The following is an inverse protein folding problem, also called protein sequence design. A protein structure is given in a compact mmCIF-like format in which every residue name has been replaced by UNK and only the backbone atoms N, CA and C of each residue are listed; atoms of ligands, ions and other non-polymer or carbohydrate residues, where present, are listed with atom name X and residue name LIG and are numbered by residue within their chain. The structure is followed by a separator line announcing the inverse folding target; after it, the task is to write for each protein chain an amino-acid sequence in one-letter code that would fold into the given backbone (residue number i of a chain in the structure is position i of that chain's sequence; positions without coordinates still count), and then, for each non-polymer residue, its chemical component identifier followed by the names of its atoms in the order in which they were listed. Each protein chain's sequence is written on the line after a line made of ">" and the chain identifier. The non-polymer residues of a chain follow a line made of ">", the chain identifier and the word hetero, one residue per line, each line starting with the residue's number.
data_IF_770456713955
#
_entry.id   IF_770456713955
#
_cell.length_a   1.000
_cell.length_b   1.000
_cell.length_c   1.000
_cell.angle_alpha   90.00
_cell.angle_beta   90.00
_cell.angle_gamma   90.00
#
_symmetry.space_group_name_H-M   'P 1'
#
loop_
_entity.id
_entity.type
_entity.pdbx_description
1 polymer ?
#
# COMPACT_ATOMS: atom_id res chain seq x y z
N UNK A 1 39.74 -8.45 -11.98
CA UNK A 1 40.21 -7.78 -13.53
C UNK A 1 39.06 -9.00 -14.20
N UNK A 2 39.46 -10.14 -13.94
CA UNK A 2 38.89 -11.69 -14.80
C UNK A 2 37.41 -11.63 -15.00
N UNK A 3 36.56 -11.06 -13.51
CA UNK A 3 35.25 -11.24 -13.41
C UNK A 3 34.55 -10.20 -14.67
N UNK A 4 35.05 -9.18 -14.51
CA UNK A 4 34.25 -8.23 -15.21
C UNK A 4 34.24 -8.21 -16.95
N UNK A 5 35.40 -8.54 -16.84
CA UNK A 5 35.68 -9.33 -18.69
C UNK A 5 34.58 -10.72 -19.01
N UNK A 6 34.33 -11.27 -18.18
CA UNK A 6 33.49 -12.25 -18.16
C UNK A 6 32.24 -11.48 -18.64
N UNK A 7 31.55 -11.13 -17.54
CA UNK A 7 30.39 -10.51 -17.43
C UNK A 7 30.25 -9.18 -18.84
N UNK A 8 31.57 -8.27 -19.11
CA UNK A 8 30.82 -7.88 -20.50
C UNK A 8 30.87 -8.64 -21.68
N UNK A 9 31.98 -9.93 -21.86
CA UNK A 9 31.64 -10.86 -23.32
C UNK A 9 29.87 -11.22 -22.89
N UNK A 10 29.65 -12.01 -21.76
CA UNK A 10 28.36 -12.19 -21.66
C UNK A 10 27.10 -11.11 -22.44
N UNK A 11 27.38 -9.79 -21.61
CA UNK A 11 26.57 -8.45 -22.15
C UNK A 11 26.61 -8.54 -23.90
N UNK A 12 27.85 -8.09 -24.53
CA UNK A 12 28.40 -8.02 -25.96
C UNK A 12 27.40 -9.58 -26.48
N UNK A 13 27.35 -10.72 -26.09
CA UNK A 13 27.25 -12.08 -26.82
C UNK A 13 25.51 -12.12 -26.77
N UNK A 14 25.01 -11.73 -25.46
CA UNK A 14 23.40 -11.40 -25.46
C UNK A 14 23.30 -10.43 -26.45
N UNK A 15 23.47 -9.10 -26.40
CA UNK A 15 23.16 -8.36 -27.60
C UNK A 15 23.19 -8.27 -28.98
N UNK A 16 24.60 -8.83 -29.14
CA UNK A 16 24.11 -9.44 -30.40
C UNK A 16 23.53 -10.76 -30.86
N UNK A 17 23.68 -11.86 -29.89
CA UNK A 17 21.90 -12.60 -30.28
C UNK A 17 20.79 -12.51 -30.22
N UNK A 18 20.31 -10.87 -29.52
CA UNK A 18 18.89 -10.70 -29.56
C UNK A 18 18.96 -9.35 -30.46
N UNK A 19 19.73 -9.15 -31.46
CA UNK A 19 19.80 -8.27 -32.05
C UNK A 19 19.60 -6.94 -31.58
N UNK A 20 20.23 -6.75 -30.23
CA UNK A 20 20.29 -5.42 -29.57
C UNK A 20 21.82 -4.44 -30.49
N UNK A 21 21.48 -3.22 -30.37
CA UNK A 21 22.22 -2.34 -31.03
C UNK A 21 23.04 -2.45 -29.59
N UNK A 22 24.45 -2.02 -29.73
CA UNK A 22 25.68 -1.90 -28.39
C UNK A 22 26.60 -1.02 -28.00
N UNK A 23 26.15 0.01 -29.26
CA UNK A 23 26.59 1.32 -29.25
C UNK A 23 25.59 2.36 -29.10
N UNK A 24 24.62 2.17 -28.52
CA UNK A 24 23.41 3.01 -27.67
C UNK A 24 24.09 3.61 -26.38
N UNK A 25 23.84 5.24 -26.10
CA UNK A 25 24.41 5.56 -24.63
C UNK A 25 23.30 5.35 -23.51
N UNK A 26 22.30 5.26 -23.79
CA UNK A 26 21.48 4.26 -22.66
C UNK A 26 20.53 2.84 -23.71
N UNK A 27 19.30 2.52 -23.15
CA UNK A 27 18.69 1.35 -23.44
C UNK A 27 17.40 1.96 -22.26
N UNK A 28 16.26 1.99 -23.08
CA UNK A 28 14.68 1.72 -22.70
C UNK A 28 14.44 0.57 -22.15
N UNK A 29 13.99 0.85 -20.93
CA UNK A 29 13.44 -0.59 -20.22
C UNK A 29 12.42 -1.02 -20.98
N UNK A 30 11.04 -0.17 -21.57
CA UNK A 30 10.28 -0.79 -22.34
C UNK A 30 10.34 -1.54 -24.21
N UNK A 31 11.13 -1.04 -24.21
CA UNK A 31 12.24 -1.40 -25.65
C UNK A 31 12.24 -2.31 -25.49
N UNK A 32 13.61 -2.32 -24.43
CA UNK A 32 14.77 -3.76 -24.82
C UNK A 32 14.36 -5.05 -23.91
N UNK A 33 13.78 -4.88 -22.08
CA UNK A 33 13.48 -5.57 -21.70
C UNK A 33 12.75 -6.85 -22.25
N UNK A 34 11.79 -6.42 -22.62
CA UNK A 34 10.55 -7.35 -23.68
C UNK A 34 11.77 -8.38 -24.87
N UNK A 35 12.51 -7.71 -25.67
CA UNK A 35 12.69 -8.35 -26.55
C UNK A 35 14.63 -9.67 -25.97
N UNK A 36 14.95 -9.10 -24.51
CA UNK A 36 15.85 -10.07 -23.75
C UNK A 36 15.12 -11.28 -23.37
N UNK A 37 13.90 -10.63 -22.09
CA UNK A 37 12.95 -11.80 -22.01
C UNK A 37 12.81 -13.17 -22.81
N UNK A 38 11.91 -12.07 -23.73
CA UNK A 38 11.49 -13.29 -25.05
C UNK A 38 12.70 -14.12 -25.93
N UNK A 39 13.95 -13.75 -25.47
CA UNK A 39 14.60 -14.00 -26.43
C UNK A 39 15.55 -15.23 -25.26
N UNK A 40 15.60 -14.78 -23.89
CA UNK A 40 15.74 -15.76 -22.94
C UNK A 40 14.32 -16.60 -22.96
N UNK A 41 13.22 -16.38 -22.70
CA UNK A 41 11.78 -17.47 -22.63
C UNK A 41 12.15 -18.25 -23.60
N UNK A 42 12.32 -18.29 -24.90
CA UNK A 42 12.75 -19.10 -26.33
C UNK A 42 13.40 -19.78 -25.86
N UNK A 43 15.24 -19.29 -26.03
CA UNK A 43 16.52 -20.12 -25.52
C UNK A 43 16.19 -21.19 -24.44
N UNK A 44 15.77 -20.71 -23.61
CA UNK A 44 15.95 -21.87 -22.02
C UNK A 44 14.14 -22.23 -22.12
N UNK A 45 13.55 -22.70 -22.85
CA UNK A 45 12.25 -23.06 -22.89
C UNK A 45 11.98 -24.81 -22.64
N UNK A 46 12.88 -25.37 -23.32
CA UNK A 46 13.10 -26.73 -22.92
C UNK A 46 13.66 -26.96 -21.92
N UNK A 47 14.64 -26.31 -21.34
CA UNK A 47 14.77 -26.67 -20.05
C UNK A 47 13.43 -25.83 -18.88
N UNK A 48 12.73 -25.35 -19.32
CA UNK A 48 11.75 -25.48 -18.63
C UNK A 48 11.75 -23.96 -17.74
N UNK A 49 12.74 -22.84 -18.07
CA UNK A 49 12.89 -21.72 -17.43
C UNK A 49 12.03 -20.62 -18.01
N UNK A 50 11.35 -20.37 -17.40
CA UNK A 50 10.24 -18.70 -17.66
C UNK A 50 10.43 -17.59 -16.78
N UNK A 51 11.03 -16.94 -17.78
CA UNK A 51 11.77 -15.52 -17.19
C UNK A 51 10.64 -14.37 -17.15
N UNK A 52 10.58 -13.71 -15.93
CA UNK A 52 9.91 -12.37 -16.00
C UNK A 52 10.55 -11.35 -15.12
N UNK A 53 10.58 -10.41 -15.82
CA UNK A 53 11.31 -9.43 -15.25
C UNK A 53 10.14 -8.25 -14.15
N UNK A 54 10.95 -7.36 -13.31
CA UNK A 54 10.07 -6.57 -11.91
C UNK A 54 10.98 -5.67 -11.96
N UNK A 55 10.84 -4.61 -12.43
CA UNK A 55 11.80 -3.07 -12.52
C UNK A 55 10.63 -2.63 -11.16
N UNK A 56 11.30 -2.24 -9.88
CA UNK A 56 11.07 -1.17 -8.96
C UNK A 56 11.68 0.37 -9.11
N UNK A 57 10.94 0.77 -8.74
CA UNK A 57 11.66 2.35 -8.50
C UNK A 57 11.08 3.14 -7.04
N UNK A 58 11.92 4.07 -6.80
CA UNK A 58 11.86 4.17 -5.16
C UNK A 58 11.82 3.58 -4.17
N UNK A 59 10.80 3.95 -3.67
CA UNK A 59 9.87 2.78 -2.40
C UNK A 59 8.87 2.33 -2.46
N UNK A 60 8.38 2.31 -3.16
CA UNK A 60 7.06 1.54 -4.31
C UNK A 60 6.93 -0.07 -3.80
N UNK A 61 6.12 -0.94 -3.51
CA UNK A 61 6.01 -2.11 -2.48
C UNK A 61 5.71 -2.80 -4.20
N UNK A 62 5.14 -2.13 -5.33
CA UNK A 62 4.74 -2.55 -6.37
C UNK A 62 5.95 -2.85 -6.99
N UNK A 63 6.06 -3.45 -8.51
CA UNK A 63 7.05 -2.85 -9.42
C UNK A 63 6.32 -1.91 -10.83
N UNK A 64 6.93 -0.64 -10.77
CA UNK A 64 6.84 0.18 -11.86
C UNK A 64 7.00 -0.39 -13.28
N UNK A 65 7.26 -1.49 -13.52
CA UNK A 65 7.37 -2.36 -14.88
C UNK A 65 7.92 -3.47 -14.38
N UNK A 66 6.46 -4.59 -15.36
CA UNK A 66 6.75 -5.93 -15.42
C UNK A 66 6.56 -6.29 -16.44
N UNK A 67 7.89 -7.22 -17.22
CA UNK A 67 7.66 -7.99 -18.55
C UNK A 67 7.97 -9.79 -18.44
N UNK A 68 7.00 -10.42 -19.33
CA UNK A 68 7.10 -11.75 -19.39
C UNK A 68 6.16 -12.77 -18.57
N UNK A 69 6.00 -14.29 -18.86
CA UNK A 69 5.02 -15.14 -18.59
C UNK A 69 4.31 -14.75 -17.15
N UNK A 70 3.05 -15.05 -17.36
CA UNK A 70 2.32 -15.50 -15.88
C UNK A 70 2.78 -16.44 -15.27
N UNK A 71 2.89 -17.19 -15.77
CA UNK A 71 3.37 -18.87 -15.08
C UNK A 71 4.78 -18.75 -15.18
N UNK A 72 5.86 -17.48 -15.06
CA UNK A 72 7.04 -17.55 -14.49
C UNK A 72 7.41 -18.33 -13.14
N UNK A 73 8.27 -19.20 -13.51
CA UNK A 73 9.39 -19.62 -12.39
C UNK A 73 10.56 -18.71 -11.83
N UNK A 74 11.14 -18.22 -12.62
CA UNK A 74 12.53 -17.33 -12.59
C UNK A 74 12.13 -16.07 -12.59
N UNK A 75 12.24 -14.65 -11.46
CA UNK A 75 11.64 -13.71 -11.42
C UNK A 75 13.07 -13.44 -11.59
N UNK A 76 13.24 -12.07 -11.94
CA UNK A 76 14.75 -10.74 -12.38
C UNK A 76 13.94 -10.19 -11.61
N UNK A 77 15.02 -9.12 -10.71
CA UNK A 77 14.37 -8.05 -10.30
C UNK A 77 15.32 -7.02 -10.19
N UNK A 78 14.59 -5.49 -10.92
CA UNK A 78 16.15 -4.73 -11.30
C UNK A 78 15.32 -4.04 -10.11
N UNK A 79 16.42 -2.85 -9.81
CA UNK A 79 15.91 -1.28 -9.18
C UNK A 79 16.57 -0.01 -10.03
N UNK A 80 15.61 0.71 -10.28
CA UNK A 80 15.69 1.83 -11.06
C UNK A 80 16.06 2.87 -9.89
N UNK A 81 17.09 3.44 -10.46
CA UNK A 81 17.45 5.28 -9.34
C UNK A 81 17.89 5.94 -10.08
N UNK A 82 18.44 6.80 -10.58
CA UNK A 82 19.27 8.36 -10.77
C UNK A 82 19.77 7.96 -12.10
N UNK A 83 18.95 7.44 -13.23
CA UNK A 83 19.03 6.82 -14.14
C UNK A 83 19.62 5.64 -14.12
N UNK A 84 19.75 4.78 -13.46
CA UNK A 84 20.25 3.67 -13.27
C UNK A 84 19.42 2.59 -13.23
N UNK A 85 20.20 0.77 -13.61
CA UNK A 85 19.47 0.20 -13.34
C UNK A 85 20.35 -0.75 -12.23
N UNK A 86 19.63 -1.38 -11.01
CA UNK A 86 20.49 -1.90 -10.22
C UNK A 86 20.06 -3.48 -10.42
N UNK A 87 20.88 -4.56 -10.43
CA UNK A 87 20.60 -5.85 -10.36
C UNK A 87 20.11 -6.14 -8.60
N UNK A 88 18.47 -6.71 -8.03
CA UNK A 88 18.32 -6.89 -6.87
C UNK A 88 18.73 -8.42 -6.72
N UNK A 89 19.19 -9.01 -5.82
CA UNK A 89 19.16 -10.18 -5.42
C UNK A 89 18.31 -10.79 -4.23
N UNK A 90 17.97 -9.60 -3.75
CA UNK A 90 17.01 -9.88 -2.17
C UNK A 90 16.05 -8.84 -2.27
N UNK A 91 14.84 -8.79 -3.09
CA UNK A 91 13.85 -7.76 -3.18
C UNK A 91 13.41 -7.44 -1.77
N UNK A 92 12.77 -7.92 -0.91
CA UNK A 92 12.78 -8.54 0.63
C UNK A 92 14.02 -7.23 1.13
N UNK A 93 14.83 -7.09 1.47
CA UNK A 93 15.70 -6.30 1.61
C UNK A 93 15.36 -5.09 1.26
N UNK A 94 15.39 -4.58 -0.03
CA UNK A 94 14.27 -3.02 0.34
C UNK A 94 13.70 -2.33 1.35
N UNK A 95 12.93 -3.43 1.80
CA UNK A 95 11.86 -2.92 2.63
C UNK A 95 11.98 -3.06 3.76
N UNK A 96 13.65 -3.86 4.02
CA UNK A 96 13.88 -3.48 5.17
C UNK A 96 14.03 -5.05 6.05
N UNK A 97 15.05 -4.82 7.25
CA UNK A 97 15.60 -6.37 7.57
C UNK A 97 14.39 -7.19 8.10
N UNK A 98 14.38 -8.79 7.23
CA UNK A 98 13.23 -9.65 7.67
C UNK A 98 12.18 -9.83 6.79
N UNK A 99 12.26 -9.04 5.81
CA UNK A 99 10.86 -8.68 4.75
C UNK A 99 11.47 -9.81 3.75
N UNK A 100 10.75 -10.58 3.32
CA UNK A 100 10.51 -11.50 1.59
C UNK A 100 9.78 -11.00 0.92
N UNK A 101 9.78 -11.04 -0.61
CA UNK A 101 8.85 -10.57 -1.01
C UNK A 101 8.27 -11.40 -2.17
N UNK A 102 6.76 -11.94 -2.35
CA UNK A 102 6.27 -12.66 -3.48
C UNK A 102 5.85 -11.88 -4.51
N UNK A 103 6.51 -12.67 -5.68
CA UNK A 103 6.52 -11.84 -6.89
C UNK A 103 4.83 -12.32 -7.56
N UNK A 104 4.61 -13.24 -7.16
CA UNK A 104 3.21 -13.76 -7.96
C UNK A 104 1.80 -12.88 -6.99
N UNK A 105 1.90 -12.19 -5.93
CA UNK A 105 0.75 -11.60 -5.50
C UNK A 105 1.65 -9.93 -5.03
N UNK A 106 2.84 -9.87 -5.44
CA UNK A 106 3.61 -8.52 -5.15
C UNK A 106 3.09 -7.74 -3.92
N UNK A 107 3.41 -8.06 -2.85
CA UNK A 107 3.16 -7.86 -1.61
C UNK A 107 4.33 -8.67 -1.13
N UNK A 108 5.00 -7.62 0.24
CA UNK A 108 5.98 -7.82 1.00
C UNK A 108 5.39 -8.61 2.04
N UNK A 109 5.68 -9.37 2.99
CA UNK A 109 5.49 -10.18 3.82
C UNK A 109 6.67 -10.61 4.94
N UNK A 110 6.76 -10.05 6.19
CA UNK A 110 7.87 -10.72 7.33
C UNK A 110 7.56 -12.42 7.62
N UNK A 111 6.53 -12.57 7.39
CA UNK A 111 6.49 -14.37 7.84
C UNK A 111 5.51 -14.86 7.24
N UNK A 112 5.43 -16.67 6.89
CA UNK A 112 4.53 -17.09 5.68
C UNK A 112 3.14 -16.81 5.90
N UNK A 113 3.15 -17.37 7.56
CA UNK A 113 1.92 -16.95 8.14
C UNK A 113 0.55 -15.70 8.11
N UNK A 114 1.92 -14.47 7.48
CA UNK A 114 1.07 -13.59 7.37
C UNK A 114 1.02 -12.89 5.71
N UNK A 115 0.62 -14.44 5.25
CA UNK A 115 0.53 -14.09 3.54
C UNK A 115 -0.82 -14.64 2.79
N UNK A 116 -0.90 -13.74 2.08
CA UNK A 116 -2.66 -14.35 1.44
C UNK A 116 -2.51 -15.87 1.08
N UNK A 117 -3.76 -16.53 1.76
CA UNK A 117 -4.50 -18.26 1.47
C UNK A 117 -4.29 -17.95 0.32
N UNK A 118 -4.61 -17.16 -0.64
CA UNK A 118 -5.41 -17.50 -1.68
C UNK A 118 -3.60 -17.05 -2.70
N UNK A 119 -3.01 -17.04 -2.25
CA UNK A 119 -1.48 -16.69 -3.19
C UNK A 119 -1.32 -18.40 -3.62
N UNK A 120 -1.15 -17.43 -5.45
CA UNK A 120 -0.77 -19.22 -5.96
C UNK A 120 0.44 -20.19 -5.73
N UNK A 121 1.48 -19.08 -5.40
CA UNK A 121 2.42 -19.72 -4.86
C UNK A 121 2.66 -20.23 -3.49
N UNK A 122 1.47 -19.85 -2.90
CA UNK A 122 1.71 -20.75 -1.42
C UNK A 122 1.32 -22.15 -1.49
N UNK A 123 1.96 -23.19 -1.00
CA UNK A 123 1.61 -24.32 -0.48
C UNK A 123 1.05 -24.05 0.72
N UNK A 124 -0.11 -24.82 0.52
CA UNK A 124 -1.41 -24.76 1.73
C UNK A 124 -0.76 -25.90 2.63
N UNK A 125 -0.30 -27.27 2.07
CA UNK A 125 0.01 -28.55 3.17
C UNK A 125 1.70 -27.82 3.80
N UNK A 126 2.10 -27.34 3.26
CA UNK A 126 3.80 -27.50 4.09
C UNK A 126 3.76 -25.87 4.24
N UNK A 127 3.32 -24.76 3.71
CA UNK A 127 3.05 -23.12 4.42
C UNK A 127 4.11 -22.41 3.72
N UNK A 128 5.02 -22.85 2.50
CA UNK A 128 6.36 -22.45 1.87
C UNK A 128 5.37 -21.80 0.74
N UNK A 129 6.45 -20.06 0.49
CA UNK A 129 5.78 -19.55 -0.62
C UNK A 129 6.83 -19.30 -1.71
N UNK A 130 6.78 -19.31 -2.61
CA UNK A 130 7.61 -19.42 -3.77
C UNK A 130 7.06 -19.56 -5.83
N UNK A 131 7.70 -19.26 -6.63
CA UNK A 131 7.42 -19.68 -7.96
C UNK A 131 7.39 -21.36 -7.69
N UNK A 132 8.31 -22.10 -7.57
CA UNK A 132 8.24 -23.43 -7.36
C UNK A 132 6.91 -23.95 -6.58
N UNK A 133 5.86 -23.04 -6.54
CA UNK A 133 4.48 -23.64 -5.47
C UNK A 133 3.37 -23.56 -6.03
N UNK A 134 2.62 -24.51 -5.56
CA UNK A 134 2.35 -25.29 -4.68
C UNK A 134 3.31 -26.59 -4.65
N UNK A 135 3.54 -26.89 -4.15
CA UNK A 135 4.44 -28.13 -4.23
C UNK A 135 3.84 -29.47 -4.94
N UNK A 136 4.61 -29.73 -5.94
CA UNK A 136 4.62 -30.88 -6.86
C UNK A 136 4.77 -32.44 -6.32
N UNK A 137 3.85 -33.23 -6.74
CA UNK A 137 3.79 -34.65 -6.71
C UNK A 137 4.77 -35.45 -6.78
N UNK A 138 5.30 -36.27 -6.20
CA UNK A 138 6.31 -37.02 -6.69
C UNK A 138 5.69 -38.68 -6.87
N UNK A 139 5.96 -39.36 -8.14
CA UNK A 139 5.34 -40.64 -8.24
C UNK A 139 5.65 -41.14 -6.74
N UNK A 140 4.51 -42.66 -6.59
CA UNK A 140 4.79 -43.25 -5.38
C UNK A 140 4.99 -42.63 -3.92
N UNK A 141 4.65 -41.49 -3.73
CA UNK A 141 4.09 -41.06 -2.65
C UNK A 141 3.11 -40.16 -1.97
N UNK A 142 2.88 -41.23 -1.02
CA UNK A 142 1.86 -40.18 -0.10
C UNK A 142 1.92 -40.76 1.80
N UNK A 143 1.91 -39.54 2.22
CA UNK A 143 2.11 -39.17 3.53
C UNK A 143 1.04 -39.17 4.25
N UNK A 144 0.35 -39.21 5.04
CA UNK A 144 -0.90 -38.33 6.41
C UNK A 144 0.43 -38.18 7.49
N UNK A 145 -0.18 -36.93 7.87
CA UNK A 145 0.64 -36.70 9.18
C UNK A 145 -0.53 -36.90 10.33
N UNK A 146 -0.32 -37.38 11.06
CA UNK A 146 -0.68 -37.91 12.43
C UNK A 146 -1.38 -36.76 13.21
N UNK A 147 -0.61 -35.82 13.17
CA UNK A 147 -0.81 -34.28 14.07
C UNK A 147 -2.31 -33.29 13.22
N UNK A 148 -2.04 -33.58 12.00
CA UNK A 148 -2.89 -32.64 11.43
C UNK A 148 -3.69 -32.60 10.22
N UNK A 149 -4.02 -34.45 10.22
CA UNK A 149 -4.78 -35.36 9.22
C UNK A 149 -4.16 -34.90 7.85
N UNK A 150 -3.33 -33.88 7.55
CA UNK A 150 -2.73 -33.29 5.93
C UNK A 150 -2.08 -34.79 5.50
N UNK A 151 -2.66 -34.96 4.06
CA UNK A 151 -2.22 -35.80 3.06
C UNK A 151 -1.02 -35.03 2.03
N UNK A 152 0.08 -35.87 2.04
CA UNK A 152 1.50 -35.31 1.23
C UNK A 152 1.82 -35.98 0.31
N UNK A 153 2.00 -35.20 -0.73
CA UNK A 153 2.62 -35.94 -1.98
C UNK A 153 3.63 -36.02 -2.33
N UNK A 154 4.99 -35.58 -1.67
CA UNK A 154 6.24 -35.49 -1.67
C UNK A 154 6.62 -34.86 -0.46
N UNK A 155 7.70 -36.17 -0.09
CA UNK A 155 8.72 -36.12 0.58
C UNK A 155 9.17 -34.76 1.60
N UNK A 156 9.75 -33.99 0.16
CA UNK A 156 10.17 -32.34 1.07
C UNK A 156 8.96 -31.59 1.22
N UNK A 157 7.83 -31.62 0.84
CA UNK A 157 6.61 -30.92 1.27
C UNK A 157 6.61 -31.67 2.54
N UNK A 158 6.54 -32.66 3.15
CA UNK A 158 6.41 -33.67 4.12
C UNK A 158 7.63 -32.86 5.34
N UNK A 159 8.59 -33.10 4.74
CA UNK A 159 9.70 -33.22 5.78
C UNK A 159 9.88 -31.80 6.06
N UNK A 160 9.74 -30.41 5.49
CA UNK A 160 9.30 -29.21 5.55
C UNK A 160 8.29 -29.22 6.57
N UNK A 161 6.71 -29.99 6.64
CA UNK A 161 5.91 -29.45 7.14
C UNK A 161 6.14 -29.74 8.67
N UNK A 162 6.59 -30.93 8.93
CA UNK A 162 7.48 -31.65 10.38
C UNK A 162 7.93 -30.23 11.17
N UNK A 163 8.80 -29.82 10.11
CA UNK A 163 9.99 -29.02 10.73
C UNK A 163 9.53 -27.53 11.21
N UNK A 164 8.21 -27.24 10.53
CA UNK A 164 7.82 -26.16 10.12
C UNK A 164 6.84 -25.59 11.82
N UNK A 165 6.33 -24.62 11.87
CA UNK A 165 5.28 -24.08 12.44
C UNK A 165 4.13 -24.56 12.38
N UNK A 166 3.60 -24.70 10.81
CA UNK A 166 2.80 -25.07 9.98
C UNK A 166 1.81 -26.13 10.38
N UNK A 167 2.69 -27.40 10.95
CA UNK A 167 1.75 -28.68 11.28
C UNK A 167 0.76 -28.12 12.97
N UNK A 168 0.87 -27.78 13.48
CA UNK A 168 0.32 -26.85 15.06
C UNK A 168 -0.18 -25.74 14.86
N UNK A 169 -0.40 -25.24 13.61
CA UNK A 169 -0.96 -23.91 13.17
C UNK A 169 -2.21 -24.31 12.20
N UNK A 170 -2.36 -25.63 11.74
CA UNK A 170 -3.49 -25.72 10.79
C UNK A 170 -3.52 -27.41 10.53
N UNK A 171 -5.02 -27.37 10.34
CA UNK A 171 -5.46 -28.72 10.44
C UNK A 171 -6.27 -28.81 9.56
N UNK A 172 -6.54 -29.94 9.45
CA UNK A 172 -7.57 -30.34 8.15
C UNK A 172 -8.60 -31.06 8.85
N UNK A 173 -10.10 -30.29 8.42
CA UNK A 173 -11.32 -31.04 8.75
C UNK A 173 -11.76 -32.49 8.21
N UNK A 174 -11.93 -33.86 8.93
CA UNK A 174 -12.27 -35.04 9.10
C UNK A 174 -13.63 -35.20 7.99
N UNK A 175 -14.46 -34.12 7.84
CA UNK A 175 -15.67 -34.04 7.68
C UNK A 175 -15.80 -33.43 6.41
N UNK A 176 -15.49 -32.20 6.05
CA UNK A 176 -15.32 -31.30 4.66
C UNK A 176 -14.13 -30.87 4.18
N UNK A 177 -12.57 -31.99 4.90
CA UNK A 177 -11.83 -31.70 4.32
C UNK A 177 -10.88 -30.35 3.90
N UNK A 178 -11.65 -29.30 4.89
CA UNK A 178 -11.08 -27.69 4.77
C UNK A 178 -9.84 -27.86 5.37
N UNK A 179 -8.87 -26.91 5.26
CA UNK A 179 -7.83 -26.55 5.98
C UNK A 179 -8.13 -25.64 6.58
N UNK A 180 -7.97 -25.35 8.53
CA UNK A 180 -8.07 -24.95 8.70
C UNK A 180 -7.39 -23.78 9.65
N UNK A 181 -7.11 -22.97 10.00
CA UNK A 181 -5.96 -22.44 10.86
C UNK A 181 -6.78 -21.79 12.29
N UNK A 182 -5.43 -23.07 13.28
CA UNK A 182 -6.04 -22.79 14.74
C UNK A 182 -5.36 -21.42 14.98
N UNK A 183 -6.42 -20.50 14.83
CA UNK A 183 -5.89 -18.78 15.45
C UNK A 183 -5.72 -18.81 17.17
N UNK A 184 -5.19 -17.65 16.98
CA UNK A 184 -4.36 -17.34 18.40
C UNK A 184 -5.85 -16.92 19.51
N UNK A 185 -5.85 -17.70 20.05
CA UNK A 185 -6.95 -17.83 21.50
C UNK A 185 -7.35 -16.56 22.07
N UNK A 186 -6.90 -15.77 21.65
CA UNK A 186 -7.32 -14.16 22.32
C UNK A 186 -7.99 -13.85 21.96
N UNK A 187 -9.61 -13.94 20.44
CA UNK A 187 -9.53 -13.35 19.80
C UNK A 187 -10.86 -13.37 19.28
N UNK A 188 -10.94 -14.38 19.08
CA UNK A 188 -12.11 -15.68 18.54
C UNK A 188 -12.78 -16.68 19.75
N UNK A 189 -14.11 -16.38 19.71
CA UNK A 189 -14.61 -17.51 20.51
C UNK A 189 -14.59 -19.19 20.28
N UNK A 190 -14.29 -19.23 18.87
CA UNK A 190 -14.58 -20.20 17.97
C UNK A 190 -13.47 -21.08 18.05
N UNK A 191 -13.16 -22.29 19.48
CA UNK A 191 -11.97 -22.69 19.32
C UNK A 191 -11.78 -23.99 17.99
N UNK A 192 -12.92 -24.22 17.52
CA UNK A 192 -12.87 -25.32 16.44
C UNK A 192 -13.29 -25.14 15.34
N UNK A 193 -12.73 -25.79 13.94
CA UNK A 193 -13.55 -25.78 13.11
C UNK A 193 -15.20 -26.22 12.90
N UNK A 194 -15.74 -25.59 12.57
CA UNK A 194 -17.65 -25.83 11.83
C UNK A 194 -17.82 -25.87 10.89
N UNK A 195 -18.29 -27.48 10.65
CA UNK A 195 -18.57 -27.40 8.63
C UNK A 195 -19.76 -26.43 8.53
N UNK A 196 -19.98 -25.95 7.62
CA UNK A 196 -21.03 -25.22 7.26
C UNK A 196 -20.98 -23.79 7.79
N UNK A 197 -19.87 -23.21 8.27
CA UNK A 197 -20.30 -22.13 8.91
C UNK A 197 -18.93 -21.22 7.87
N UNK A 198 -19.15 -19.76 7.83
CA UNK A 198 -17.78 -18.89 6.87
C UNK A 198 -17.87 -17.77 7.88
N UNK A 199 -16.84 -17.37 7.90
CA UNK A 199 -17.07 -15.74 8.84
C UNK A 199 -16.74 -14.54 7.75
N UNK A 200 -18.24 -14.04 8.02
CA UNK A 200 -18.42 -12.56 7.86
C UNK A 200 -17.99 -11.38 7.61
N UNK A 201 -17.15 -10.47 6.98
CA UNK A 201 -16.15 -9.53 7.31
C UNK A 201 -16.88 -8.53 7.94
N UNK A 202 -18.34 -8.25 7.24
CA UNK A 202 -19.48 -7.05 7.66
C UNK A 202 -19.66 -7.26 9.12
N UNK A 203 -20.41 -8.12 9.27
CA UNK A 203 -20.44 -7.90 11.21
C UNK A 203 -19.75 -8.80 11.95
N UNK A 204 -18.72 -9.02 11.21
CA UNK A 204 -17.70 -10.19 12.36
C UNK A 204 -17.92 -11.18 13.09
N UNK A 205 -18.43 -11.87 12.04
CA UNK A 205 -19.10 -13.30 12.91
C UNK A 205 -19.35 -14.34 11.95
N UNK A 206 -19.62 -15.42 12.42
CA UNK A 206 -19.87 -16.83 11.32
C UNK A 206 -20.92 -16.94 11.61
N UNK A 207 -21.45 -16.84 10.34
CA UNK A 207 -22.82 -18.37 9.65
C UNK A 207 -22.65 -18.59 9.33
N UNK A 208 -23.63 -19.61 9.10
CA UNK A 208 -24.18 -20.92 7.61
C UNK A 208 -23.90 -20.59 6.63
N UNK A 209 -23.57 -21.13 5.53
CA UNK A 209 -23.58 -20.43 4.18
C UNK A 209 -24.80 -20.42 3.47
N UNK A 210 -25.86 -21.28 4.01
CA UNK A 210 -26.79 -21.08 3.83
C UNK A 210 -28.03 -19.95 4.11
N UNK A 211 -28.15 -19.40 5.42
CA UNK A 211 -28.35 -18.36 5.82
C UNK A 211 -28.21 -16.79 5.34
N UNK A 212 -26.73 -16.89 5.32
CA UNK A 212 -25.90 -15.15 4.12
C UNK A 212 -25.80 -14.71 6.17
N UNK A 213 -25.10 -13.20 5.59
CA UNK A 213 -25.09 -12.38 6.74
C UNK A 213 -26.11 -11.26 6.98
N UNK A 214 -26.96 -11.03 7.78
CA UNK A 214 -28.51 -10.59 8.49
C UNK A 214 -27.60 -9.02 9.28
N UNK A 215 -27.57 -8.29 7.99
CA UNK A 215 -26.77 -7.08 8.47
C UNK A 215 -27.96 -6.24 8.64
N UNK A 216 -28.26 -5.71 10.29
CA UNK A 216 -29.18 -4.65 10.71
C UNK A 216 -28.82 -3.33 10.13
N UNK A 217 -29.34 -2.52 9.53
CA UNK A 217 -29.34 -0.86 9.39
C UNK A 217 -28.52 -0.16 9.94
N UNK A 218 -27.41 0.24 10.04
CA UNK A 218 -26.59 0.92 11.26
C UNK A 218 -27.43 2.11 11.56
N UNK A 219 -27.84 1.95 13.18
CA UNK A 219 -28.16 3.06 13.69
C UNK A 219 -27.24 5.17 13.14
N UNK A 220 -27.49 5.94 12.66
CA UNK A 220 -27.19 6.97 12.48
C UNK A 220 -26.82 7.24 14.01
N UNK A 221 -24.82 7.49 14.02
CA UNK A 221 -24.84 7.88 15.20
C UNK A 221 -25.39 9.32 15.81
N UNK A 222 -25.59 9.62 17.07
CA UNK A 222 -25.96 10.77 17.64
C UNK A 222 -24.66 11.70 17.30
N UNK A 223 -25.33 12.89 16.25
CA UNK A 223 -23.84 13.79 15.72
C UNK A 223 -23.79 14.68 17.25
N UNK A 224 -22.27 14.73 18.10
CA UNK A 224 -21.95 15.77 18.96
C UNK A 224 -21.63 17.07 17.81
N UNK A 225 -22.54 18.12 18.59
CA UNK A 225 -22.02 19.43 17.76
C UNK A 225 -20.80 19.59 17.88
N UNK A 226 -19.66 20.38 16.82
CA UNK A 226 -18.36 20.79 17.12
C UNK A 226 -18.51 22.15 16.69
N UNK A 227 -16.98 22.80 16.56
CA UNK A 227 -16.39 24.34 16.24
C UNK A 227 -15.53 24.32 15.02
N UNK A 228 -16.25 24.66 14.07
CA UNK A 228 -15.01 25.02 13.30
C UNK A 228 -14.74 26.34 12.85
N UNK A 229 -13.17 26.68 12.61
CA UNK A 229 -12.76 27.92 12.25
C UNK A 229 -12.06 27.52 11.03
N UNK A 230 -12.41 28.57 10.03
CA UNK A 230 -12.11 28.63 8.60
C UNK A 230 -11.03 29.70 8.34
N UNK A 231 -10.27 29.61 7.94
CA UNK A 231 -9.02 30.68 7.70
C UNK A 231 -9.06 31.17 6.08
N UNK A 232 -9.39 32.20 5.87
CA UNK A 232 -9.21 32.69 4.37
C UNK A 232 -7.77 33.35 4.52
N UNK A 233 -6.48 33.19 3.64
CA UNK A 233 -5.74 34.29 4.00
C UNK A 233 -5.38 35.21 3.15
N UNK A 234 -5.37 36.28 2.75
CA UNK A 234 -4.70 37.06 1.57
C UNK A 234 -3.02 37.44 1.84
N UNK A 235 -2.67 37.40 0.46
CA UNK A 235 -0.91 38.25 0.69
C UNK A 235 -1.09 39.23 -0.35
N UNK A 236 -0.02 39.63 -0.08
CA UNK A 236 0.90 40.59 -1.18
C UNK A 236 2.04 39.61 -1.70
N UNK A 237 2.41 40.67 -2.37
CA UNK A 237 4.21 40.59 -3.39
C UNK A 237 4.77 41.62 -3.77
N UNK A 238 4.43 42.91 -3.27
CA UNK A 238 5.22 43.80 -3.30
C UNK A 238 6.73 43.64 -3.18
N UNK A 239 7.33 43.04 -2.28
CA UNK A 239 8.57 42.59 -1.94
C UNK A 239 9.61 42.27 -3.28
N UNK A 240 10.64 42.20 -3.88
CA UNK A 240 11.21 41.56 -4.89
C UNK A 240 12.13 40.73 -3.79
N UNK A 241 12.50 39.44 -4.18
CA UNK A 241 13.42 38.80 -3.40
C UNK A 241 14.81 39.21 -4.14
N UNK A 242 15.58 39.70 -3.91
CA UNK A 242 17.00 39.78 -4.26
C UNK A 242 17.79 38.46 -4.21
N UNK A 243 18.12 37.57 -4.77
CA UNK A 243 19.38 36.82 -5.26
C UNK A 243 19.21 35.83 -6.64
N UNK A 244 20.02 36.13 -7.27
CA UNK A 244 21.13 35.52 -8.41
C UNK A 244 20.62 34.03 -9.75
N UNK A 245 19.02 34.32 -9.80
CA UNK A 245 18.83 33.90 -10.94
C UNK A 245 18.18 34.60 -11.60
N UNK A 246 17.76 34.69 -12.74
CA UNK A 246 17.48 35.41 -13.80
C UNK A 246 15.64 35.36 -14.19
N UNK A 247 15.16 34.75 -12.43
CA UNK A 247 13.88 34.46 -12.51
C UNK A 247 13.53 35.43 -11.48
N UNK A 248 12.25 36.90 -11.54
CA UNK A 248 11.57 37.64 -11.21
C UNK A 248 10.85 37.17 -10.19
N UNK A 249 11.59 36.73 -8.89
CA UNK A 249 10.67 35.97 -7.76
C UNK A 249 10.44 37.08 -6.51
N UNK A 250 8.87 37.24 -6.02
CA UNK A 250 8.28 37.89 -5.17
C UNK A 250 8.41 37.24 -4.02
N UNK A 251 8.20 37.84 -2.70
CA UNK A 251 8.27 37.60 -1.56
C UNK A 251 6.46 37.97 -1.32
N UNK A 252 6.37 36.21 -0.70
CA UNK A 252 4.68 36.41 -0.58
C UNK A 252 4.70 36.34 0.50
N UNK A 253 3.52 37.40 0.89
CA UNK A 253 3.57 37.87 2.55
C UNK A 253 1.97 38.22 2.62
N UNK A 254 1.23 37.53 3.45
CA UNK A 254 0.43 37.49 3.94
C UNK A 254 0.09 38.91 4.91
N UNK A 255 -1.19 39.44 4.46
CA UNK A 255 -1.27 40.92 4.80
C UNK A 255 -2.77 40.65 5.57
N UNK A 256 -3.29 39.86 5.68
CA UNK A 256 -4.81 40.15 5.68
C UNK A 256 -5.14 38.21 6.13
N UNK A 257 -6.18 38.57 7.09
CA UNK A 257 -6.44 36.69 7.10
C UNK A 257 -8.12 37.16 7.47
N UNK A 258 -9.09 36.49 7.20
CA UNK A 258 -10.25 36.36 7.48
C UNK A 258 -10.46 34.98 8.07
N UNK A 259 -11.39 34.84 9.13
CA UNK A 259 -11.82 33.95 10.48
C UNK A 259 -13.19 33.88 10.63
N UNK A 260 -13.94 32.48 9.67
CA UNK A 260 -14.68 32.22 9.90
C UNK A 260 -15.50 31.34 11.25
N UNK A 261 -15.96 31.61 12.27
CA UNK A 261 -16.48 30.39 13.23
C UNK A 261 -17.77 30.07 13.06
N UNK A 262 -18.22 29.02 12.70
CA UNK A 262 -19.23 28.37 12.98
C UNK A 262 -19.19 26.90 13.85
N UNK A 263 -20.09 26.47 14.32
CA UNK A 263 -20.76 24.71 14.41
C UNK A 263 -21.39 24.09 13.43
N UNK A 264 -22.01 22.80 13.73
CA UNK A 264 -22.62 22.21 12.82
C UNK A 264 -23.98 22.69 13.03
N UNK A 265 -24.83 23.03 14.23
CA UNK A 265 -25.45 23.50 14.28
C UNK A 265 -26.68 24.65 13.57
N UNK A 266 -25.55 25.83 13.64
CA UNK A 266 -25.11 27.18 13.24
C UNK A 266 -25.24 27.07 11.75
N UNK A 267 -24.92 25.42 11.14
CA UNK A 267 -24.54 25.72 9.79
C UNK A 267 -26.05 24.72 9.08
N UNK A 268 -26.75 24.22 9.93
CA UNK A 268 -28.10 24.09 10.05
C UNK A 268 -29.31 25.25 9.64
N UNK A 269 -29.16 25.87 9.79
CA UNK A 269 -29.67 27.47 10.13
C UNK A 269 -29.14 28.29 9.11
N UNK A 270 -29.92 28.64 7.73
CA UNK A 270 -29.65 29.41 6.70
C UNK A 270 -29.71 30.98 6.70
N UNK A 271 -30.03 31.41 8.06
CA UNK A 271 -29.90 32.77 8.49
C UNK A 271 -29.32 33.05 9.20
N UNK A 272 -28.69 32.19 10.18
CA UNK A 272 -27.49 32.28 10.90
C UNK A 272 -26.17 31.64 10.99
N UNK A 273 -26.11 30.69 9.32
CA UNK A 273 -24.53 30.69 8.97
C UNK A 273 -23.72 31.90 8.40
N UNK A 274 -24.18 32.88 7.81
CA UNK A 274 -23.46 33.97 7.25
C UNK A 274 -23.87 35.24 8.14
N UNK A 275 -24.38 35.33 8.98
CA UNK A 275 -24.48 36.30 9.67
C UNK A 275 -23.48 36.91 10.71
N UNK A 276 -22.94 37.97 10.90
CA UNK A 276 -22.28 38.50 11.71
C UNK A 276 -23.03 37.97 13.78
N UNK A 277 -22.57 37.09 14.67
CA UNK A 277 -23.28 36.83 15.78
C UNK A 277 -23.52 38.09 16.36
N UNK A 278 -22.26 38.86 17.07
CA UNK A 278 -22.35 40.00 17.86
C UNK A 278 -22.81 41.02 17.81
N UNK A 279 -22.77 41.37 16.79
CA UNK A 279 -23.78 42.50 15.87
C UNK A 279 -25.29 42.50 15.35
N UNK A 280 -25.37 41.15 15.60
CA UNK A 280 -26.89 40.83 15.25
C UNK A 280 -27.72 40.91 16.59
N UNK A 281 -26.94 41.09 18.27
CA UNK A 281 -27.17 40.35 19.90
C UNK A 281 -27.44 38.79 19.60
N UNK A 282 -26.47 38.10 18.66
CA UNK A 282 -27.06 36.86 18.73
C UNK A 282 -25.65 35.99 19.46
N UNK A 283 -25.97 35.11 20.09
CA UNK A 283 -24.52 33.94 21.04
C UNK A 283 -24.99 32.76 20.59
N UNK A 284 -23.85 32.08 20.46
CA UNK A 284 -23.62 30.93 19.83
C UNK A 284 -22.64 30.08 21.31
N UNK A 285 -23.54 28.77 22.35
CA UNK A 285 -22.91 28.39 23.45
C UNK A 285 -20.92 27.75 22.63
N UNK A 286 -21.75 27.06 21.45
CA UNK A 286 -20.46 26.86 20.86
C UNK A 286 -19.56 27.31 20.09
N UNK A 287 -19.80 28.62 19.43
CA UNK A 287 -19.09 29.27 18.31
C UNK A 287 -18.42 30.56 19.09
N UNK A 288 -19.46 30.60 20.68
CA UNK A 288 -18.78 32.13 20.78
C UNK A 288 -19.51 33.09 20.75
N UNK A 289 -19.26 34.21 20.45
CA UNK A 289 -19.76 35.78 20.04
C UNK A 289 -19.39 36.13 18.87
N UNK A 290 -18.39 35.50 18.23
CA UNK A 290 -17.84 36.34 16.76
C UNK A 290 -17.65 35.12 15.99
N UNK A 291 -18.43 35.33 14.98
CA UNK A 291 -18.44 34.59 13.72
C UNK A 291 -17.14 35.01 12.93
N UNK A 292 -17.12 36.29 12.22
CA UNK A 292 -16.52 36.97 11.37
C UNK A 292 -15.25 37.87 11.73
N UNK A 293 -14.19 37.24 12.26
CA UNK A 293 -12.90 37.90 13.13
C UNK A 293 -12.13 38.13 11.94
N UNK A 294 -11.44 38.98 11.64
CA UNK A 294 -10.34 39.85 10.76
C UNK A 294 -8.96 40.34 11.35
N UNK A 295 -7.84 39.62 11.08
CA UNK A 295 -6.51 40.16 11.31
C UNK A 295 -5.84 40.86 10.15
N UNK A 296 -5.77 42.34 10.09
CA UNK A 296 -5.14 42.96 9.17
C UNK A 296 -4.17 44.04 9.60
N UNK A 297 -2.91 44.45 8.83
CA UNK A 297 -2.35 45.53 8.86
C UNK A 297 -2.71 46.97 9.33
N UNK A 298 -3.47 46.97 8.57
CA UNK A 298 -4.60 48.22 8.65
C UNK A 298 -5.91 48.35 9.14
N UNK A 299 -6.98 48.97 9.91
CA UNK A 299 -8.20 49.38 10.02
C UNK A 299 -9.09 49.29 8.85
N UNK A 300 -10.30 48.82 8.88
CA UNK A 300 -11.38 49.07 7.53
C UNK A 300 -12.30 49.12 7.82
N UNK A 301 -13.30 50.43 7.46
CA UNK A 301 -14.36 50.70 7.75
C UNK A 301 -15.77 49.98 7.10
N UNK A 302 -15.63 49.67 5.89
CA UNK A 302 -16.63 49.43 4.74
C UNK A 302 -17.30 48.04 5.17
N UNK A 303 -16.66 47.35 5.35
CA UNK A 303 -17.04 45.64 6.01
C UNK A 303 -17.46 45.31 7.00
N UNK A 304 -18.78 44.73 7.35
CA UNK A 304 -19.01 44.33 8.81
C UNK A 304 -18.35 43.22 9.08
N UNK A 305 -18.01 42.90 10.36
CA UNK A 305 -17.35 41.98 11.00
C UNK A 305 -17.70 42.02 12.51
N UNK A 306 -17.49 41.23 12.76
CA UNK A 306 -17.49 40.85 14.94
C UNK A 306 -16.63 41.46 15.19
N UNK A 307 -15.27 40.84 14.62
CA UNK A 307 -13.87 41.91 15.20
C UNK A 307 -13.17 41.73 14.57
N UNK A 308 -12.31 43.12 14.22
CA UNK A 308 -11.09 43.37 13.87
C UNK A 308 -10.09 43.67 14.75
N UNK A 309 -9.12 42.50 14.10
CA UNK A 309 -7.81 43.01 15.14
C UNK A 309 -6.59 43.72 13.76
N UNK A 310 -6.31 44.75 14.45
CA UNK A 310 -5.23 45.30 13.69
C UNK A 310 -3.64 44.91 14.31
N UNK A 311 -3.09 44.52 13.33
CA UNK A 311 -1.72 43.92 13.68
C UNK A 311 -0.45 43.70 12.60
N UNK A 312 0.74 44.13 12.77
CA UNK A 312 1.78 44.19 11.58
C UNK A 312 1.96 42.59 11.52
N UNK A 313 1.30 41.92 11.93
CA UNK A 313 2.13 40.32 11.73
C UNK A 313 0.70 39.90 12.10
N UNK A 314 -0.01 39.41 11.09
CA UNK A 314 -1.47 38.96 11.21
C UNK A 314 -1.36 37.12 11.25
N UNK A 315 -0.35 36.29 10.75
CA UNK A 315 -0.19 35.39 11.01
C UNK A 315 0.41 34.79 12.62
N UNK A 316 1.10 35.63 12.66
CA UNK A 316 1.36 35.41 14.22
C UNK A 316 0.63 35.59 15.27
N UNK A 317 -0.84 35.80 15.00
CA UNK A 317 -1.75 35.74 15.79
C UNK A 317 -3.06 34.50 16.05
N UNK A 318 -2.65 33.84 15.42
CA UNK A 318 -3.32 32.51 15.04
C UNK A 318 -3.23 31.03 16.32
N UNK A 319 -1.56 30.95 16.62
CA UNK A 319 -1.70 30.67 17.62
C UNK A 319 -1.82 30.35 18.95
#
# INVERSE_FOLDING_TARGET
>A
MQYNHRQMKDVFDLLKAAKIPNDLPEYDAVVYVPVVVDFWNNQYMDNGYKFKVFIFGGVNEKPIFKYGNENFNVPISIFHSNNHFDGLRNVGGMFGVNHKYCFTCEKKFRKSKEHDLRCKSLCRLCGRIGSERPCLATANYLRECDDCGKKYLNEDCFNHHKKSSNCRQTKICEKCRVIWTIKNYKREEQKNHVCGQKWCKICRQYHSMDRGCFIRPLEPKKSIPYRLVTFDFEATQNEKINEITNEERRLHKVNFIAATVTCTKCMEDDQLWRAPLKQNGKNCIICGNNRSITFSHRPFNQTTVDQQIVTAKPSKKIY
#
